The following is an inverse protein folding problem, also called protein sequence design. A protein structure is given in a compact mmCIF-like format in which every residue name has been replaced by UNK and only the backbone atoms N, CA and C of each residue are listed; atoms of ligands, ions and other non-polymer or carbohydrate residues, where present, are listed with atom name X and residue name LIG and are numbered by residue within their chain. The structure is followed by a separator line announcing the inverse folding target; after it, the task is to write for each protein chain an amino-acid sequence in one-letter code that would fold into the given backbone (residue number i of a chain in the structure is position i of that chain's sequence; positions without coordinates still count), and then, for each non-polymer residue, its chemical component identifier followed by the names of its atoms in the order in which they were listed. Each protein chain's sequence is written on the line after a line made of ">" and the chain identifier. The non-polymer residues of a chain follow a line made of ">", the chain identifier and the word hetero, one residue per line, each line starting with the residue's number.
data_IF_136467138943
#
_entry.id   IF_136467138943
#
_cell.length_a   1.000
_cell.length_b   1.000
_cell.length_c   1.000
_cell.angle_alpha   90.00
_cell.angle_beta   90.00
_cell.angle_gamma   90.00
#
_symmetry.space_group_name_H-M   'P 1'
#
loop_
_entity.id
_entity.type
_entity.pdbx_description
1 polymer ?
#
# COMPACT_ATOMS: atom_id res chain seq x y z
N UNK A 1 2.89 -25.82 8.92
CA UNK A 1 3.96 -24.91 8.50
C UNK A 1 4.27 -23.85 9.47
N UNK A 2 5.81 -23.97 9.49
CA UNK A 2 6.81 -23.36 10.65
C UNK A 2 6.96 -21.56 9.78
N UNK A 3 7.08 -21.49 8.84
CA UNK A 3 6.73 -20.06 8.38
C UNK A 3 5.39 -19.77 7.25
N UNK A 4 5.02 -18.18 7.59
CA UNK A 4 4.11 -18.01 5.99
C UNK A 4 4.58 -16.38 5.88
N UNK A 5 4.98 -16.25 4.86
CA UNK A 5 5.20 -14.89 4.37
C UNK A 5 4.40 -14.20 3.88
N UNK A 6 3.81 -13.07 4.00
CA UNK A 6 2.77 -12.27 3.44
C UNK A 6 0.94 -12.68 3.99
N UNK A 7 0.86 -12.78 4.89
CA UNK A 7 -0.46 -14.10 5.23
C UNK A 7 -1.39 -12.61 5.29
N UNK A 8 -2.60 -12.71 4.79
CA UNK A 8 -3.66 -12.33 4.87
C UNK A 8 -4.10 -11.27 6.20
N UNK A 9 -3.77 -10.03 5.69
CA UNK A 9 -4.36 -8.85 6.78
C UNK A 9 -5.53 -9.15 8.10
N UNK A 10 -6.88 -9.83 7.58
CA UNK A 10 -8.03 -10.03 8.47
C UNK A 10 -7.45 -11.24 9.28
N UNK A 11 -6.34 -12.39 8.77
CA UNK A 11 -5.83 -13.66 9.36
C UNK A 11 -4.77 -13.10 10.68
N UNK A 12 -4.77 -12.17 10.76
CA UNK A 12 -3.07 -11.75 11.55
C UNK A 12 -3.77 -11.53 13.25
N UNK A 13 -5.07 -11.11 13.45
CA UNK A 13 -5.65 -11.11 14.87
C UNK A 13 -5.70 -12.42 15.21
N UNK A 14 -5.91 -13.92 14.50
CA UNK A 14 -6.31 -14.94 14.62
C UNK A 14 -5.11 -15.55 14.99
N UNK A 15 -3.92 -15.02 14.12
CA UNK A 15 -2.79 -16.16 14.01
C UNK A 15 -2.01 -15.44 15.42
N UNK A 16 -2.06 -14.14 15.79
CA UNK A 16 -1.80 -13.99 17.32
C UNK A 16 -2.48 -14.39 18.38
N UNK A 17 -3.29 -14.52 17.75
CA UNK A 17 -4.60 -15.55 19.30
C UNK A 17 -3.68 -17.05 19.37
N UNK A 18 -3.97 -17.56 17.98
CA UNK A 18 -3.31 -18.43 18.10
C UNK A 18 -1.37 -19.17 18.81
N UNK A 19 -0.60 -18.04 19.21
CA UNK A 19 0.46 -18.09 20.12
C UNK A 19 1.23 -17.90 18.50
N UNK A 20 1.20 -17.46 17.27
CA UNK A 20 2.08 -17.09 16.21
C UNK A 20 3.21 -15.64 16.24
N UNK A 21 4.11 -15.80 16.58
CA UNK A 21 5.06 -14.55 16.19
C UNK A 21 5.00 -13.96 15.31
N UNK A 22 4.33 -12.77 14.65
CA UNK A 22 3.78 -11.65 13.61
C UNK A 22 5.14 -10.56 14.03
N UNK A 23 6.54 -10.78 12.61
CA UNK A 23 7.45 -10.07 12.45
C UNK A 23 6.89 -8.81 11.40
N UNK A 24 7.14 -7.32 11.03
CA UNK A 24 6.59 -6.71 10.55
C UNK A 24 7.86 -5.75 10.29
N UNK A 25 7.59 -5.23 9.04
CA UNK A 25 8.70 -4.15 8.69
C UNK A 25 8.29 -3.01 7.34
N UNK A 26 8.65 -1.74 7.43
CA UNK A 26 8.68 -1.19 6.39
C UNK A 26 9.66 -1.88 5.19
N UNK A 27 8.98 -2.31 4.15
CA UNK A 27 9.50 -2.80 2.87
C UNK A 27 10.05 -1.40 1.51
N UNK A 28 10.93 -1.79 0.80
CA UNK A 28 10.86 -0.83 0.18
C UNK A 28 10.10 -1.40 -1.02
N UNK A 29 8.77 -1.62 -0.61
CA UNK A 29 7.75 -1.92 -1.66
C UNK A 29 6.69 -0.66 -1.77
N UNK A 30 6.64 0.25 -2.89
CA UNK A 30 5.80 0.52 -2.98
C UNK A 30 4.72 0.36 -4.18
N UNK A 31 2.98 0.75 -3.71
CA UNK A 31 2.36 0.40 -4.86
C UNK A 31 1.44 1.74 -5.73
N UNK A 32 2.78 1.88 -6.79
CA UNK A 32 2.33 2.95 -7.67
C UNK A 32 1.49 2.58 -8.53
N UNK A 33 0.88 3.54 -9.52
CA UNK A 33 -0.12 3.38 -10.60
C UNK A 33 0.75 3.66 -11.83
N UNK A 34 0.93 2.86 -12.70
CA UNK A 34 1.66 3.24 -14.13
C UNK A 34 0.18 3.80 -15.28
N UNK A 35 0.86 4.87 -15.18
CA UNK A 35 -0.34 5.53 -15.44
C UNK A 35 -0.04 5.43 -18.05
N UNK A 36 -1.18 5.43 -18.40
CA UNK A 36 -0.71 5.76 -19.91
C UNK A 36 -0.22 6.80 -20.52
N UNK A 37 0.72 7.44 -21.16
CA UNK A 37 1.74 8.14 -21.56
C UNK A 37 1.36 8.34 -22.86
N UNK A 38 0.89 7.57 -23.75
CA UNK A 38 0.79 7.25 -25.05
C UNK A 38 -0.24 8.39 -25.88
N UNK A 39 -0.16 8.89 -26.99
CA UNK A 39 -1.04 9.85 -27.89
C UNK A 39 -2.20 9.65 -27.28
N UNK A 40 -2.84 10.76 -27.48
CA UNK A 40 -4.40 10.62 -26.81
C UNK A 40 -4.83 10.52 -25.31
N UNK A 41 -4.17 9.77 -24.33
CA UNK A 41 -4.17 9.41 -22.83
C UNK A 41 -4.12 10.84 -22.62
N UNK A 42 -5.47 10.32 -21.55
CA UNK A 42 -5.77 11.69 -20.69
C UNK A 42 -5.14 11.88 -19.23
N UNK A 43 -4.11 10.72 -19.07
CA UNK A 43 -2.67 10.86 -18.14
C UNK A 43 -2.10 12.44 -18.20
N UNK A 44 -1.83 12.34 -19.59
CA UNK A 44 -1.09 13.63 -20.06
C UNK A 44 -0.98 14.82 -19.56
N UNK A 45 -2.29 15.20 -19.34
CA UNK A 45 -2.99 16.19 -18.05
C UNK A 45 -2.30 16.14 -17.20
N UNK A 46 -1.26 17.14 -16.58
CA UNK A 46 -0.84 17.21 -14.86
C UNK A 46 -2.51 17.30 -13.90
N UNK A 47 -3.69 17.74 -14.36
CA UNK A 47 -4.33 18.29 -13.81
C UNK A 47 -4.75 17.10 -13.43
N UNK A 48 -5.19 15.63 -14.56
CA UNK A 48 -5.93 14.70 -13.91
C UNK A 48 -4.99 13.74 -13.13
N UNK A 49 -3.80 14.03 -13.18
CA UNK A 49 -2.82 12.67 -12.30
C UNK A 49 -3.29 13.61 -11.00
N UNK A 50 -2.98 14.76 -10.79
CA UNK A 50 -2.97 15.69 -9.58
C UNK A 50 -4.83 15.26 -8.91
N UNK A 51 -5.75 15.21 -9.40
CA UNK A 51 -7.12 14.92 -9.36
C UNK A 51 -7.12 13.39 -8.61
N UNK A 52 -6.44 12.62 -9.46
CA UNK A 52 -6.40 11.02 -9.22
C UNK A 52 -6.07 10.64 -7.90
N UNK A 53 -4.29 11.64 -7.47
CA UNK A 53 -3.86 11.49 -6.36
C UNK A 53 -4.89 11.99 -5.03
N UNK A 54 -5.82 13.34 -5.02
CA UNK A 54 -6.75 13.92 -4.26
C UNK A 54 -8.04 12.32 -4.03
N UNK A 55 -8.58 11.30 -4.63
CA UNK A 55 -9.34 10.24 -4.87
C UNK A 55 -9.25 9.64 -3.97
N UNK A 56 -7.46 9.43 -3.38
CA UNK A 56 -7.08 8.33 -3.31
C UNK A 56 -7.21 8.41 -1.39
N UNK A 57 -7.50 7.81 -0.56
CA UNK A 57 -8.17 7.89 0.59
C UNK A 57 -6.90 6.51 0.98
N UNK A 58 -5.92 6.63 1.48
CA UNK A 58 -4.72 6.15 2.10
C UNK A 58 -4.52 5.75 3.31
N UNK A 59 -5.40 6.39 3.98
CA UNK A 59 -5.51 6.56 5.89
C UNK A 59 -6.58 5.12 5.69
N UNK A 60 -7.68 5.87 4.86
CA UNK A 60 -8.54 4.18 4.92
C UNK A 60 -8.34 3.28 4.55
N UNK A 61 -7.31 3.15 2.72
CA UNK A 61 -6.47 1.89 2.80
C UNK A 61 -5.71 0.92 4.33
N UNK A 62 -5.01 2.17 4.76
CA UNK A 62 -4.04 1.19 5.49
C UNK A 62 -5.04 0.82 6.77
N UNK A 63 -5.96 1.29 7.63
CA UNK A 63 -7.06 1.09 8.75
C UNK A 63 -8.16 -0.04 7.82
N UNK A 64 -8.82 0.51 6.60
CA UNK A 64 -9.86 -0.24 6.58
C UNK A 64 -9.80 -1.62 5.63
N UNK A 65 -8.33 -1.94 4.64
CA UNK A 65 -8.52 -2.76 4.22
C UNK A 65 -7.02 -3.48 4.37
N UNK A 66 -6.05 -2.66 5.01
CA UNK A 66 -4.51 -3.46 5.49
C UNK A 66 -4.41 -3.21 7.32
N UNK A 67 -5.28 -3.41 7.61
CA UNK A 67 -5.15 -3.96 9.05
C UNK A 67 -4.20 -2.73 9.92
N UNK A 68 -3.73 -1.67 9.03
CA UNK A 68 -2.48 -1.12 9.77
C UNK A 68 -0.79 -1.73 9.14
N UNK A 69 -1.22 -2.81 8.52
CA UNK A 69 -0.07 -3.56 8.01
C UNK A 69 1.01 -2.54 7.04
N UNK A 70 0.05 -1.39 6.65
CA UNK A 70 1.02 -0.58 5.57
C UNK A 70 1.04 1.27 5.85
N UNK A 71 2.58 1.87 5.26
CA UNK A 71 2.63 3.23 5.17
C UNK A 71 2.02 3.84 4.66
N UNK A 72 1.02 5.11 4.50
CA UNK A 72 0.98 5.67 3.68
C UNK A 72 1.73 6.50 2.71
N UNK A 73 1.63 5.90 1.03
CA UNK A 73 3.06 6.29 0.84
C UNK A 73 3.12 7.97 0.05
N UNK A 74 4.11 8.59 0.29
CA UNK A 74 4.67 9.97 0.24
C UNK A 74 4.95 10.17 -1.28
N UNK A 75 5.29 9.01 -1.67
CA UNK A 75 6.28 9.02 -2.82
C UNK A 75 6.55 7.59 -3.57
N UNK A 76 7.86 7.82 -4.39
CA UNK A 76 8.38 6.63 -4.82
C UNK A 76 9.13 5.91 -3.59
N UNK A 77 9.54 6.39 -3.07
CA UNK A 77 10.75 6.28 -1.87
C UNK A 77 10.48 6.78 -0.69
N UNK A 78 10.45 6.45 0.73
CA UNK A 78 10.39 6.90 1.72
C UNK A 78 11.39 7.91 2.06
N UNK A 79 11.61 8.58 3.04
CA UNK A 79 11.84 10.15 3.27
C UNK A 79 13.46 9.37 3.99
N UNK A 80 14.73 9.54 3.44
CA UNK A 80 16.03 9.08 3.94
C UNK A 80 16.69 8.16 2.79
N UNK A 81 16.19 7.99 1.94
CA UNK A 81 16.47 6.53 1.19
C UNK A 81 17.33 7.82 0.03
#
# INVERSE_FOLDING_TARGET
>A
VDLIETPAPDAVPQLKAAGMRIIDNVTPHVWNYHLSVLPGSPWNDIRVRKAANLCVDREGLRDGLLAGLMVPATGTFEPGH
#
